data_IF_121060149002
#
_entry.id   IF_121060149002
#
_cell.length_a   1.000
_cell.length_b   1.000
_cell.length_c   1.000
_cell.angle_alpha   90.00
_cell.angle_beta   90.00
_cell.angle_gamma   90.00
#
_symmetry.space_group_name_H-M   'P 1'
#
loop_
_entity.id
_entity.type
_entity.pdbx_description
1 polymer ?
#
# COMPACT_ATOMS: atom_id res chain seq x y z
N UNK A 1 2.57 4.67 13.91
CA UNK A 1 3.91 5.43 15.31
C UNK A 1 4.90 5.57 14.41
N UNK A 2 5.63 6.48 13.98
CA UNK A 2 6.45 5.71 12.72
C UNK A 2 8.06 5.74 13.55
N UNK A 3 9.03 4.78 12.94
CA UNK A 3 10.47 4.45 13.72
C UNK A 3 10.78 5.66 14.30
N UNK A 4 10.88 6.76 13.41
CA UNK A 4 11.47 7.94 14.16
C UNK A 4 10.84 8.29 14.64
N UNK A 5 9.52 8.41 15.18
CA UNK A 5 9.00 9.46 16.65
C UNK A 5 9.61 8.56 17.29
N UNK A 6 9.66 7.39 17.41
CA UNK A 6 10.22 5.84 18.94
C UNK A 6 11.71 6.49 19.37
N UNK A 7 12.24 7.07 18.14
CA UNK A 7 13.44 7.38 18.46
C UNK A 7 13.86 8.67 19.01
N UNK A 8 13.02 9.57 18.33
CA UNK A 8 13.18 10.98 18.48
C UNK A 8 12.71 10.85 20.60
N UNK A 9 11.45 10.44 20.76
CA UNK A 9 10.65 10.23 21.79
C UNK A 9 12.20 9.85 23.06
N UNK A 10 12.77 8.49 22.60
CA UNK A 10 13.84 7.95 23.48
C UNK A 10 14.93 8.96 23.91
N UNK A 11 15.20 9.59 22.88
CA UNK A 11 16.26 10.94 22.99
C UNK A 11 16.12 11.70 23.81
N UNK A 12 14.48 12.26 23.62
CA UNK A 12 14.10 13.43 24.80
C UNK A 12 13.76 13.01 26.14
N UNK A 13 13.29 11.29 26.65
CA UNK A 13 13.20 11.23 27.46
C UNK A 13 14.62 10.52 28.35
N UNK A 14 15.82 10.24 27.73
CA UNK A 14 16.79 10.07 28.33
C UNK A 14 17.66 11.33 28.66
N UNK A 15 17.13 12.77 27.81
CA UNK A 15 17.68 14.49 28.34
C UNK A 15 16.67 14.46 29.62
N UNK A 16 15.44 14.28 29.86
CA UNK A 16 14.87 13.95 30.66
C UNK A 16 14.89 13.48 32.08
N UNK A 17 15.45 12.13 31.83
CA UNK A 17 16.28 11.22 32.46
C UNK A 17 17.62 11.45 33.51
N UNK A 18 18.39 12.34 32.43
CA UNK A 18 19.68 13.09 33.25
C UNK A 18 19.55 14.27 33.95
N UNK A 19 18.49 14.74 33.22
CA UNK A 19 18.42 16.54 34.06
C UNK A 19 17.34 15.71 35.59
N UNK A 20 16.62 15.04 35.53
CA UNK A 20 16.65 14.33 36.87
C UNK A 20 17.57 13.85 38.03
N UNK A 21 17.98 12.67 37.61
CA UNK A 21 19.64 12.37 38.44
C UNK A 21 20.21 13.16 38.62
N UNK A 22 20.73 14.46 37.74
CA UNK A 22 21.83 15.53 38.26
C UNK A 22 21.07 16.59 39.35
N UNK A 23 19.76 16.65 39.13
CA UNK A 23 19.18 17.79 40.51
C UNK A 23 19.14 16.36 41.85
N UNK A 24 18.84 15.31 41.63
CA UNK A 24 19.20 14.20 42.75
C UNK A 24 20.38 14.40 43.53
N UNK A 25 21.67 14.45 42.76
CA UNK A 25 22.87 14.11 43.54
C UNK A 25 22.96 15.34 44.60
N UNK A 26 22.45 15.63 45.77
CA UNK A 26 22.46 16.46 46.65
C UNK A 26 23.95 15.67 47.94
N UNK A 27 25.14 16.49 47.41
CA UNK A 27 26.35 16.18 47.76
C UNK A 27 27.09 17.33 48.09
N UNK A 28 27.56 17.58 49.04
CA UNK A 28 28.75 19.13 49.30
C UNK A 28 29.04 20.27 48.64
N UNK A 29 28.71 21.69 48.94
CA UNK A 29 28.25 23.03 48.79
C UNK A 29 29.65 23.50 47.18
N UNK A 30 30.95 23.02 47.58
CA UNK A 30 32.05 23.61 47.02
C UNK A 30 32.28 23.33 45.87
N UNK A 31 32.11 21.57 45.35
CA UNK A 31 32.26 20.78 44.74
C UNK A 31 30.66 20.77 43.58
N UNK A 32 30.04 21.27 43.91
CA UNK A 32 28.69 21.09 43.40
C UNK A 32 28.60 22.14 41.97
N UNK A 33 28.91 22.91 43.15
CA UNK A 33 28.79 24.76 42.00
C UNK A 33 30.18 24.82 40.43
N UNK A 34 31.07 24.27 40.49
CA UNK A 34 32.06 23.60 39.39
C UNK A 34 31.41 23.27 38.48
N UNK A 35 30.87 21.84 39.18
CA UNK A 35 30.04 20.50 38.16
C UNK A 35 29.07 21.58 37.29
N UNK A 36 28.14 21.83 38.00
CA UNK A 36 26.70 22.69 37.39
C UNK A 36 27.18 23.75 35.82
N UNK A 37 28.58 24.41 36.17
CA UNK A 37 28.68 25.23 35.53
C UNK A 37 29.69 24.71 34.15
N UNK A 38 30.25 23.30 34.05
CA UNK A 38 30.63 22.54 32.85
C UNK A 38 28.99 21.87 32.71
N UNK A 39 28.46 21.65 33.61
CA UNK A 39 27.04 20.98 32.70
C UNK A 39 26.26 21.57 31.99
N UNK A 40 25.97 22.79 32.35
CA UNK A 40 25.60 23.83 31.52
C UNK A 40 25.89 24.77 30.27
N UNK A 41 27.53 24.39 30.28
CA UNK A 41 28.05 24.85 29.03
C UNK A 41 28.41 23.95 28.24
N UNK A 42 27.85 22.49 28.44
CA UNK A 42 28.26 21.39 27.58
C UNK A 42 26.79 21.00 26.75
N UNK A 43 25.76 21.24 28.01
CA UNK A 43 24.32 20.82 27.18
C UNK A 43 24.05 21.85 25.72
N UNK A 44 23.93 23.01 25.38
CA UNK A 44 23.46 23.86 24.67
C UNK A 44 24.45 22.85 23.14
N UNK A 45 25.36 23.10 23.30
CA UNK A 45 26.83 22.19 22.15
C UNK A 45 26.71 20.76 21.83
N UNK A 46 26.05 19.79 22.84
CA UNK A 46 25.29 18.53 22.62
C UNK A 46 24.29 18.61 21.56
N UNK A 47 23.05 19.65 21.89
CA UNK A 47 21.60 19.65 21.35
C UNK A 47 22.31 20.54 20.03
N UNK A 48 22.92 21.11 19.74
CA UNK A 48 22.98 21.67 18.38
C UNK A 48 24.17 21.19 17.53
N UNK A 49 25.17 20.32 17.86
CA UNK A 49 25.63 19.01 16.91
C UNK A 49 24.56 18.29 16.83
N UNK A 50 23.59 17.84 17.67
CA UNK A 50 22.57 17.02 17.71
C UNK A 50 21.50 17.23 16.80
N UNK A 51 21.11 18.98 16.49
CA UNK A 51 19.91 19.34 15.94
C UNK A 51 20.52 19.04 14.16
N UNK A 52 22.13 19.61 13.99
CA UNK A 52 22.10 19.20 12.39
C UNK A 52 21.73 18.05 12.24
N UNK A 53 21.93 16.87 12.82
CA UNK A 53 21.87 15.22 12.75
C UNK A 53 20.45 15.01 12.21
N UNK A 54 20.02 15.72 13.52
CA UNK A 54 18.20 15.18 12.93
C UNK A 54 17.42 16.01 12.01
N UNK A 55 18.02 17.16 11.45
CA UNK A 55 16.96 17.46 10.32
C UNK A 55 17.29 16.63 8.76
N UNK A 56 19.27 16.24 8.78
CA UNK A 56 18.91 15.57 7.84
C UNK A 56 18.39 14.06 8.33
N UNK A 57 18.20 13.63 9.32
CA UNK A 57 17.74 12.30 9.48
C UNK A 57 16.17 12.37 8.83
N UNK A 58 15.70 13.43 9.23
CA UNK A 58 14.20 14.31 8.73
C UNK A 58 14.06 14.11 6.94
N UNK A 59 14.74 15.03 6.89
CA UNK A 59 14.83 14.76 5.53
C UNK A 59 14.88 13.39 4.14
N UNK A 60 15.39 12.92 5.13
CA UNK A 60 16.06 11.64 4.29
C UNK A 60 14.63 10.48 4.68
N UNK A 61 14.13 10.48 5.46
CA UNK A 61 12.78 9.92 5.95
C UNK A 61 11.97 10.59 4.84
N UNK A 62 11.53 11.58 4.61
CA UNK A 62 10.39 12.04 3.83
C UNK A 62 10.81 11.99 2.57
N UNK A 63 12.40 11.88 2.06
CA UNK A 63 12.97 11.67 0.55
C UNK A 63 12.41 10.02 0.44
N UNK A 64 12.50 9.05 1.30
CA UNK A 64 12.17 7.81 1.26
C UNK A 64 10.53 7.42 1.20
N UNK A 65 9.97 8.38 1.48
CA UNK A 65 8.48 8.26 1.96
C UNK A 65 7.81 8.81 0.35
N UNK A 66 8.25 9.92 -0.12
CA UNK A 66 8.09 10.66 -1.43
C UNK A 66 8.21 8.95 -2.66
N UNK A 67 9.75 8.66 -2.66
CA UNK A 67 9.93 7.61 -3.42
C UNK A 67 8.78 6.51 -2.97
N UNK A 68 8.41 6.39 -2.41
CA UNK A 68 7.84 4.90 -2.44
C UNK A 68 6.27 5.60 -2.65
N UNK A 69 6.22 6.76 -2.58
CA UNK A 69 4.52 7.17 -2.83
C UNK A 69 4.63 7.45 -4.51
N UNK A 70 6.06 7.76 -4.89
CA UNK A 70 5.88 7.44 -6.54
C UNK A 70 6.25 5.95 -6.75
N UNK A 71 6.69 5.14 -6.20
CA UNK A 71 6.94 3.95 -6.87
C UNK A 71 5.71 3.22 -6.66
N UNK A 72 4.77 3.89 -5.77
CA UNK A 72 3.53 2.78 -5.77
C UNK A 72 2.50 3.27 -6.63
N UNK A 73 2.65 4.66 -7.18
CA UNK A 73 1.61 5.55 -7.60
C UNK A 73 1.79 4.88 -9.50
N UNK A 74 3.36 4.51 -9.44
CA UNK A 74 3.82 4.02 -10.92
C UNK A 74 3.68 2.59 -11.02
N UNK A 75 3.61 2.07 -10.29
CA UNK A 75 3.18 0.11 -10.10
C UNK A 75 1.54 0.34 -9.88
N UNK A 76 0.86 1.33 -9.30
CA UNK A 76 -0.56 1.19 -9.67
C UNK A 76 -1.05 1.72 -10.76
N UNK A 77 -0.36 2.30 -11.68
CA UNK A 77 -0.50 3.28 -13.04
C UNK A 77 -0.21 1.61 -13.86
N UNK A 78 1.06 0.78 -13.80
CA UNK A 78 1.37 -0.69 -14.48
C UNK A 78 0.09 -1.68 -13.61
N UNK A 79 -0.58 -1.38 -12.96
CA UNK A 79 -1.37 -2.68 -12.86
C UNK A 79 -2.56 -1.84 -13.34
N UNK A 80 -2.70 -1.02 -13.47
CA UNK A 80 -4.34 -0.65 -13.93
C UNK A 80 -4.09 -1.24 -15.84
N UNK A 81 -3.33 -0.56 -16.30
CA UNK A 81 -2.89 -0.98 -17.98
C UNK A 81 -2.85 -2.14 -17.63
N UNK A 82 -2.18 -3.52 -17.16
CA UNK A 82 -2.60 -4.27 -17.28
C UNK A 82 -4.06 -4.77 -16.95
N UNK A 83 -5.01 -4.66 -16.26
CA UNK A 83 -6.44 -4.75 -15.47
C UNK A 83 -6.76 -4.09 -16.82
N UNK A 84 -6.53 -3.22 -17.35
CA UNK A 84 -7.52 -2.92 -18.86
C UNK A 84 -7.32 -3.88 -20.06
N UNK A 85 -6.09 -4.13 -20.30
CA UNK A 85 -5.19 -5.35 -21.08
C UNK A 85 -6.43 -6.53 -20.70
N UNK A 86 -6.21 -7.09 -19.56
CA UNK A 86 -7.04 -8.20 -19.48
C UNK A 86 -8.29 -8.44 -19.50
N UNK A 87 -9.35 -6.79 -18.85
CA UNK A 87 -10.38 -6.34 -19.71
C UNK A 87 -10.99 -6.72 -20.64
N UNK A 88 -9.90 -5.92 -21.50
CA UNK A 88 -10.34 -6.09 -23.09
C UNK A 88 -10.19 -7.79 -23.93
N UNK A 89 -9.37 -8.76 -23.10
CA UNK A 89 -9.26 -9.55 -23.83
C UNK A 89 -10.44 -10.47 -23.16
N UNK A 90 -10.70 -10.46 -22.04
CA UNK A 90 -11.81 -11.37 -21.42
C UNK A 90 -13.02 -10.92 -22.06
N UNK A 91 -13.59 -9.84 -22.31
CA UNK A 91 -14.55 -9.29 -22.54
C UNK A 91 -14.73 -9.54 -24.52
N UNK A 92 -13.56 -10.01 -25.02
CA UNK A 92 -13.53 -10.40 -26.38
C UNK A 92 -13.59 -11.77 -26.17
N UNK A 93 -13.49 -12.75 -25.35
CA UNK A 93 -13.96 -13.95 -25.11
C UNK A 93 -15.06 -13.81 -24.59
N UNK A 94 -15.89 -13.71 -24.07
CA UNK A 94 -17.20 -13.07 -23.88
C UNK A 94 -18.37 -12.58 -25.03
N UNK A 95 -17.44 -12.09 -25.68
CA UNK A 95 -17.90 -11.78 -27.35
C UNK A 95 -17.75 -13.06 -28.43
N UNK A 96 -17.32 -14.01 -28.30
CA UNK A 96 -16.52 -14.68 -28.71
C UNK A 96 -17.28 -15.61 -28.53
N UNK A 97 -17.87 -16.57 -27.46
CA UNK A 97 -18.83 -17.02 -26.98
C UNK A 97 -19.99 -16.67 -27.45
N UNK A 98 -20.88 -15.63 -27.29
CA UNK A 98 -21.94 -15.40 -27.45
C UNK A 98 -22.30 -15.54 -28.86
N UNK A 99 -21.00 -15.20 -29.53
CA UNK A 99 -21.44 -15.29 -31.14
C UNK A 99 -21.56 -17.05 -31.37
N UNK A 100 -20.66 -18.12 -31.10
CA UNK A 100 -20.58 -19.10 -31.32
C UNK A 100 -22.45 -19.89 -30.73
N UNK A 101 -22.91 -19.42 -29.36
CA UNK A 101 -23.62 -19.80 -28.64
C UNK A 101 -25.13 -19.36 -28.90
N UNK A 102 -25.27 -18.40 -28.76
CA UNK A 102 -26.23 -17.27 -28.50
C UNK A 102 -26.43 -16.92 -30.22
N UNK A 103 -25.88 -16.21 -30.96
CA UNK A 103 -26.03 -16.07 -32.31
C UNK A 103 -26.15 -17.32 -33.45
N UNK A 104 -24.95 -18.79 -33.37
CA UNK A 104 -24.99 -18.97 -34.40
C UNK A 104 -25.92 -20.88 -33.71
N UNK A 105 -25.76 -21.25 -32.53
CA UNK A 105 -26.26 -22.35 -31.80
C UNK A 105 -27.69 -22.56 -31.67
N UNK A 106 -27.48 -21.21 -30.58
CA UNK A 106 -28.75 -21.18 -30.54
C UNK A 106 -29.36 -22.08 -29.09
N UNK A 107 -28.61 -23.04 -28.57
CA UNK A 107 -28.21 -23.74 -27.40
C UNK A 107 -27.06 -23.93 -27.08
N UNK A 108 -26.77 -24.14 -25.78
CA UNK A 108 -25.49 -23.93 -25.05
C UNK A 108 -25.29 -25.75 -24.15
N UNK A 109 -24.24 -25.86 -24.21
CA UNK A 109 -23.73 -27.07 -23.39
C UNK A 109 -22.86 -26.78 -22.18
N UNK A 110 -23.18 -27.61 -21.10
CA UNK A 110 -22.99 -27.54 -19.79
C UNK A 110 -21.75 -26.60 -19.47
N UNK A 111 -20.85 -27.19 -20.02
CA UNK A 111 -19.26 -26.97 -19.98
C UNK A 111 -19.34 -25.78 -20.76
N UNK A 112 -19.79 -25.44 -21.81
CA UNK A 112 -19.36 -23.70 -22.73
C UNK A 112 -20.25 -22.91 -21.50
N UNK A 113 -21.36 -22.80 -20.89
CA UNK A 113 -21.83 -22.12 -19.84
C UNK A 113 -21.40 -22.39 -18.73
N UNK A 114 -20.73 -23.10 -18.27
CA UNK A 114 -19.30 -23.04 -16.98
C UNK A 114 -18.21 -22.24 -16.86
N UNK A 115 -17.99 -22.46 -18.22
CA UNK A 115 -16.56 -21.40 -19.23
C UNK A 115 -17.57 -20.19 -19.27
N UNK A 116 -18.09 -19.74 -19.76
CA UNK A 116 -18.82 -18.77 -19.80
C UNK A 116 -18.27 -18.07 -18.42
N UNK A 117 -19.56 -18.56 -17.49
CA UNK A 117 -19.60 -18.07 -16.29
C UNK A 117 -18.18 -17.93 -15.34
N UNK A 118 -17.21 -18.55 -15.57
CA UNK A 118 -16.11 -18.41 -15.55
C UNK A 118 -15.39 -16.84 -15.49
N UNK A 119 -15.38 -16.81 -17.06
CA UNK A 119 -14.75 -15.69 -17.72
C UNK A 119 -15.35 -14.23 -17.45
N UNK A 120 -16.39 -14.62 -17.26
CA UNK A 120 -17.61 -13.60 -16.60
C UNK A 120 -17.30 -13.03 -15.18
N UNK A 121 -16.96 -13.85 -14.17
CA UNK A 121 -16.25 -13.48 -12.99
C UNK A 121 -15.36 -13.06 -13.02
N UNK A 122 -14.06 -13.65 -13.66
CA UNK A 122 -12.91 -12.81 -13.64
C UNK A 122 -13.29 -11.44 -14.56
N UNK A 123 -13.79 -11.49 -15.34
CA UNK A 123 -13.77 -9.94 -16.04
C UNK A 123 -14.52 -8.86 -15.15
N UNK A 124 -15.73 -9.13 -14.54
CA UNK A 124 -16.29 -8.61 -13.40
C UNK A 124 -15.06 -8.47 -12.14
N UNK A 125 -14.98 -9.47 -11.48
CA UNK A 125 -14.12 -8.98 -10.70
C UNK A 125 -12.56 -8.10 -10.72
N UNK A 126 -12.28 -7.75 -12.08
CA UNK A 126 -11.32 -7.15 -12.26
C UNK A 126 -12.18 -5.56 -13.31
N UNK A 127 -13.51 -5.03 -12.64
CA UNK A 127 -13.67 -3.93 -12.78
C UNK A 127 -14.74 -3.65 -14.31
N UNK A 128 -15.12 -5.32 -14.77
CA UNK A 128 -15.87 -5.38 -15.87
C UNK A 128 -17.31 -4.24 -16.37
N UNK A 129 -17.60 -4.02 -17.27
CA UNK A 129 -18.53 -3.37 -17.50
C UNK A 129 -20.04 -3.97 -17.90
N UNK A 130 -20.91 -3.30 -18.04
CA UNK A 130 -22.52 -3.72 -17.82
C UNK A 130 -22.29 -4.77 -19.15
N UNK A 131 -21.79 -4.15 -20.21
CA UNK A 131 -21.91 -4.86 -21.39
C UNK A 131 -21.34 -6.28 -21.86
N UNK A 132 -20.37 -6.83 -20.88
CA UNK A 132 -20.12 -7.97 -20.70
C UNK A 132 -21.03 -9.21 -19.82
N UNK A 133 -21.50 -8.19 -19.20
CA UNK A 133 -22.69 -9.02 -18.16
C UNK A 133 -24.16 -9.29 -19.34
N UNK A 134 -24.58 -8.46 -19.90
CA UNK A 134 -25.49 -9.04 -20.63
C UNK A 134 -25.20 -10.12 -21.72
N UNK A 135 -24.04 -10.09 -22.18
CA UNK A 135 -23.23 -11.27 -23.19
C UNK A 135 -23.46 -12.33 -22.56
N UNK A 136 -23.20 -12.42 -20.96
CA UNK A 136 -23.49 -14.00 -20.04
C UNK A 136 -24.95 -14.01 -19.95
N UNK A 137 -25.54 -12.67 -19.91
CA UNK A 137 -27.22 -13.36 -19.78
C UNK A 137 -28.05 -14.20 -20.18
N UNK A 138 -27.40 -13.37 -21.73
CA UNK A 138 -27.49 -14.31 -23.03
C UNK A 138 -27.36 -15.50 -23.12
N UNK A 139 -26.52 -15.65 -22.61
CA UNK A 139 -25.58 -17.22 -22.60
C UNK A 139 -26.12 -18.16 -21.63
N UNK A 140 -26.84 -17.19 -20.40
CA UNK A 140 -27.28 -18.14 -19.51
C UNK A 140 -28.77 -19.18 -19.70
N UNK A 141 -29.39 -17.77 -20.15
CA UNK A 141 -30.96 -17.70 -21.13
C UNK A 141 -31.14 -18.76 -21.86
N UNK A 142 -29.75 -19.12 -22.52
CA UNK A 142 -30.09 -20.94 -23.50
C UNK A 142 -30.46 -22.07 -22.90
N UNK A 143 -31.00 -22.74 -23.39
CA UNK A 143 -31.16 -24.14 -23.19
C UNK A 143 -30.09 -24.74 -22.61
N UNK A 144 -29.82 -25.65 -22.59
CA UNK A 144 -28.71 -26.82 -22.13
C UNK A 144 -28.86 -27.90 -22.84
N UNK A 145 -27.75 -28.08 -23.71
CA UNK A 145 -28.10 -29.45 -24.79
C UNK A 145 -26.80 -29.97 -24.39
N UNK A 146 -27.02 -31.37 -24.35
CA UNK A 146 -25.49 -32.10 -24.53
C UNK A 146 -25.39 -32.47 -26.01
N UNK A 147 -24.13 -32.28 -26.31
CA UNK A 147 -23.33 -32.63 -27.85
C UNK A 147 -23.02 -34.20 -27.81
N UNK A 148 -23.94 -34.32 -28.19
CA UNK A 148 -23.88 -35.94 -28.81
C UNK A 148 -22.66 -36.02 -29.62
N UNK A 149 -20.93 -36.61 -28.86
CA UNK A 149 -20.15 -37.03 -29.88
C UNK A 149 -20.23 -37.82 -30.62
#
# INVERSE_FOLDING_TARGET
MSRGTKTAVAALAVFGATMILLVSIGGNPMEGEYLQKIAIAIAPTAVTLCGGWIAQITKKMEEEERRRDERAAEEAEKREAERMALRALLRNELVRMHREWVETKGYITLEALEYARQTYEAYHAIGGNGTGTKLFEDMEALQIKEERN
#
